data_IF_930046051924
#
_entry.id   IF_930046051924
#
_cell.length_a   1.000
_cell.length_b   1.000
_cell.length_c   1.000
_cell.angle_alpha   90.00
_cell.angle_beta   90.00
_cell.angle_gamma   90.00
#
_symmetry.space_group_name_H-M   'P 1'
#
loop_
_entity.id
_entity.type
_entity.pdbx_description
1 polymer ?
#
# COMPACT_ATOMS: atom_id res chain seq x y z
N UNK A 1 -30.69 -0.63 1.17
CA UNK A 1 -29.23 -1.26 1.03
C UNK A 1 -28.89 -2.45 1.64
N UNK A 2 -29.04 -2.45 3.15
CA UNK A 2 -28.37 -3.21 3.81
C UNK A 2 -28.50 -5.16 4.27
N UNK A 3 -30.01 -4.96 3.21
CA UNK A 3 -30.51 -6.48 2.98
C UNK A 3 -30.01 -7.02 1.46
N UNK A 4 -29.71 -5.87 0.23
CA UNK A 4 -29.25 -6.44 -0.81
C UNK A 4 -27.82 -6.49 -0.30
N UNK A 5 -26.85 -6.04 -0.01
CA UNK A 5 -25.54 -6.55 0.53
C UNK A 5 -24.95 -7.82 1.06
N UNK A 6 -26.70 -7.66 1.86
CA UNK A 6 -26.22 -9.70 2.71
C UNK A 6 -26.63 -10.37 2.25
N UNK A 7 -27.67 -10.17 1.03
CA UNK A 7 -28.33 -11.17 -0.18
C UNK A 7 -26.89 -11.16 -0.92
N UNK A 8 -26.04 -10.14 -1.42
CA UNK A 8 -24.87 -10.58 -2.13
C UNK A 8 -23.62 -11.34 -1.44
N UNK A 9 -23.56 -10.87 -0.15
CA UNK A 9 -22.62 -11.56 0.92
C UNK A 9 -23.08 -12.80 0.94
N UNK A 10 -24.03 -13.81 1.18
CA UNK A 10 -24.44 -14.91 0.73
C UNK A 10 -24.46 -15.68 -0.14
N UNK A 11 -24.15 -15.13 -1.34
CA UNK A 11 -23.93 -16.21 -2.66
C UNK A 11 -22.50 -16.66 -2.37
N UNK A 12 -21.58 -15.98 -1.36
CA UNK A 12 -19.94 -16.36 -1.26
C UNK A 12 -19.61 -17.32 -0.56
N UNK A 13 -19.11 -18.59 -0.43
CA UNK A 13 -18.77 -19.33 0.05
C UNK A 13 -18.43 -18.96 1.82
N UNK A 14 -18.98 -20.04 2.75
CA UNK A 14 -18.66 -19.50 3.86
C UNK A 14 -17.64 -19.43 4.09
N UNK A 15 -16.79 -20.19 3.85
CA UNK A 15 -15.01 -20.07 4.47
C UNK A 15 -14.75 -18.61 3.80
N UNK A 16 -14.92 -18.20 2.52
CA UNK A 16 -14.13 -17.28 2.43
C UNK A 16 -14.97 -16.17 2.74
N UNK A 17 -16.18 -16.12 3.46
CA UNK A 17 -16.64 -14.90 4.24
C UNK A 17 -16.08 -14.72 5.68
N UNK A 18 -15.77 -15.82 6.18
CA UNK A 18 -14.52 -15.93 7.49
C UNK A 18 -13.63 -15.83 7.23
N UNK A 19 -12.76 -15.66 6.77
CA UNK A 19 -11.67 -15.33 6.00
C UNK A 19 -11.02 -13.82 5.63
N UNK A 20 -12.06 -13.42 4.95
CA UNK A 20 -12.23 -12.47 4.36
C UNK A 20 -12.46 -11.37 5.76
N UNK A 21 -13.19 -11.37 6.23
CA UNK A 21 -13.80 -10.59 7.62
C UNK A 21 -12.20 -10.47 8.62
N UNK A 22 -11.97 -11.85 8.75
CA UNK A 22 -10.51 -12.46 9.33
C UNK A 22 -9.14 -11.11 8.96
N UNK A 23 -8.96 -11.14 8.22
CA UNK A 23 -7.93 -10.41 7.13
C UNK A 23 -8.30 -9.17 7.13
N UNK A 24 -9.46 -8.63 7.30
CA UNK A 24 -10.00 -7.26 7.13
C UNK A 24 -9.92 -6.55 8.43
N UNK A 25 -9.73 -7.09 9.12
CA UNK A 25 -9.63 -7.08 10.92
C UNK A 25 -8.16 -7.02 11.25
N UNK A 26 -7.36 -8.15 10.57
CA UNK A 26 -5.79 -8.25 10.80
C UNK A 26 -5.58 -6.58 9.98
N UNK A 27 -6.00 -6.30 8.72
CA UNK A 27 -5.53 -5.27 8.23
C UNK A 27 -5.63 -3.61 8.84
N UNK A 28 -6.80 -3.88 9.70
CA UNK A 28 -7.42 -2.76 10.51
C UNK A 28 -6.45 -2.57 11.92
N UNK A 29 -6.51 -3.98 12.42
CA UNK A 29 -5.76 -4.31 13.85
C UNK A 29 -4.48 -3.79 14.18
N UNK A 30 -4.09 -3.24 13.69
CA UNK A 30 -2.23 -2.90 13.88
C UNK A 30 -1.92 -3.13 15.40
N UNK A 31 -1.64 -4.46 15.75
CA UNK A 31 -1.35 -5.45 17.07
C UNK A 31 -1.20 -4.78 18.32
N UNK A 32 -1.83 -3.48 18.45
CA UNK A 32 -1.50 -2.54 19.51
C UNK A 32 -2.65 -1.95 20.51
N UNK A 33 -4.10 -2.21 19.75
CA UNK A 33 -5.26 -1.11 19.88
C UNK A 33 -6.47 -2.48 20.52
N UNK A 34 -6.07 -3.02 21.99
CA UNK A 34 -7.44 -3.38 22.60
C UNK A 34 -7.89 -4.70 22.33
N UNK A 35 -8.08 -5.33 22.83
CA UNK A 35 -8.95 -7.31 22.71
C UNK A 35 -10.33 -7.06 22.36
N UNK A 36 -10.94 -5.69 22.09
CA UNK A 36 -12.45 -5.82 22.17
C UNK A 36 -12.69 -4.99 21.44
N UNK A 37 -12.36 -4.33 20.05
CA UNK A 37 -12.23 -3.29 19.09
C UNK A 37 -13.59 -3.71 18.35
N UNK A 38 -14.39 -2.80 18.31
CA UNK A 38 -15.87 -2.38 17.25
C UNK A 38 -15.43 -2.14 15.96
N UNK A 39 -15.46 -3.40 15.50
CA UNK A 39 -15.07 -2.82 13.80
C UNK A 39 -16.07 -2.01 13.02
N UNK A 40 -16.77 -1.68 12.82
CA UNK A 40 -17.72 -0.78 12.43
C UNK A 40 -17.22 0.65 12.93
N UNK A 41 -17.33 0.42 14.22
CA UNK A 41 -16.30 1.87 15.06
C UNK A 41 -15.08 2.34 14.58
N UNK A 42 -14.41 1.93 14.60
CA UNK A 42 -12.85 2.47 13.85
C UNK A 42 -13.07 2.58 12.12
N UNK A 43 -13.41 1.59 11.48
CA UNK A 43 -13.83 1.62 10.05
C UNK A 43 -14.75 3.58 10.13
N UNK A 44 -15.36 3.61 10.65
CA UNK A 44 -16.53 4.72 10.95
C UNK A 44 -15.56 5.99 11.47
N UNK A 45 -14.77 5.41 12.71
CA UNK A 45 -13.98 6.83 12.43
C UNK A 45 -12.43 6.93 11.46
N UNK A 46 -12.06 6.62 11.15
CA UNK A 46 -10.92 6.27 9.91
C UNK A 46 -11.78 6.65 8.79
N UNK A 47 -12.97 6.11 8.54
CA UNK A 47 -14.06 6.97 7.25
C UNK A 47 -14.36 8.29 7.76
N UNK A 48 -14.36 8.91 8.62
CA UNK A 48 -15.18 9.89 9.31
C UNK A 48 -13.59 11.23 9.32
N UNK A 49 -12.72 10.72 9.66
CA UNK A 49 -11.53 11.99 9.60
C UNK A 49 -10.95 12.01 8.10
N UNK A 50 -11.71 10.55 6.79
CA UNK A 50 -11.35 11.56 5.53
C UNK A 50 -12.19 12.17 5.02
N UNK A 51 -13.27 11.80 5.30
CA UNK A 51 -14.63 12.90 4.84
C UNK A 51 -14.53 14.02 5.30
N UNK A 52 -14.17 14.36 6.45
CA UNK A 52 -13.87 15.80 7.27
C UNK A 52 -13.22 15.93 6.52
N UNK A 53 -11.91 15.78 6.62
CA UNK A 53 -10.21 16.06 5.73
C UNK A 53 -11.67 16.49 3.61
N UNK A 54 -11.87 15.76 3.35
CA UNK A 54 -12.54 15.77 1.91
C UNK A 54 -13.91 16.47 1.82
N UNK A 55 -14.33 17.21 2.69
CA UNK A 55 -15.07 18.37 3.55
C UNK A 55 -14.38 19.97 3.35
N UNK A 56 -13.80 19.96 4.35
CA UNK A 56 -12.72 20.85 4.34
C UNK A 56 -12.06 21.31 2.59
N UNK A 57 -11.68 20.62 2.19
CA UNK A 57 -10.80 20.59 0.75
C UNK A 57 -12.34 21.15 -0.16
N UNK A 58 -12.98 20.30 0.07
CA UNK A 58 -14.07 20.93 -0.69
C UNK A 58 -14.50 22.15 -0.86
N UNK A 59 -15.09 22.59 0.33
CA UNK A 59 -15.71 23.61 0.99
C UNK A 59 -14.94 24.58 0.46
N UNK A 60 -12.99 24.50 0.89
CA UNK A 60 -12.65 25.40 0.62
C UNK A 60 -12.39 25.99 -1.24
N UNK A 61 -12.52 24.98 -1.41
CA UNK A 61 -12.67 24.85 -3.40
C UNK A 61 -13.63 25.88 -3.76
N UNK A 62 -15.17 25.65 -3.11
CA UNK A 62 -16.40 26.30 -3.26
C UNK A 62 -16.09 27.68 -3.12
N UNK A 63 -15.81 28.16 -2.10
CA UNK A 63 -15.43 28.90 -1.44
C UNK A 63 -14.44 30.15 -2.43
N UNK A 64 -12.98 29.16 -2.69
CA UNK A 64 -12.24 30.16 -3.21
C UNK A 64 -12.72 30.37 -5.18
N UNK A 65 -13.50 29.37 -5.32
CA UNK A 65 -13.99 29.88 -6.59
C UNK A 65 -14.97 31.02 -6.85
N UNK A 66 -15.58 31.08 -5.59
CA UNK A 66 -16.55 32.54 -5.37
C UNK A 66 -15.80 33.61 -5.36
N UNK A 67 -14.56 33.77 -5.30
CA UNK A 67 -13.83 35.35 -4.71
C UNK A 67 -12.69 35.39 -5.99
N UNK A 68 -12.12 34.57 -6.31
CA UNK A 68 -10.73 34.78 -7.13
C UNK A 68 -10.72 34.78 -8.95
N UNK A 69 -10.11 35.89 -9.28
CA UNK A 69 -10.07 36.31 -10.53
C UNK A 69 -9.40 35.42 -11.43
N UNK A 70 -10.40 35.80 -12.74
CA UNK A 70 -9.65 34.71 -13.51
C UNK A 70 -9.04 33.76 -14.23
N UNK A 71 -7.50 34.32 -14.13
CA UNK A 71 -6.49 34.07 -14.14
C UNK A 71 -5.86 33.49 -13.25
N UNK A 72 -6.14 33.75 -12.12
CA UNK A 72 -6.09 33.30 -10.51
C UNK A 72 -6.58 31.77 -10.41
N UNK A 73 -7.43 31.80 -10.46
CA UNK A 73 -8.45 30.85 -10.32
C UNK A 73 -8.49 29.68 -11.49
N UNK A 74 -7.49 30.01 -12.70
CA UNK A 74 -6.79 28.84 -13.58
C UNK A 74 -5.83 27.73 -12.42
N UNK A 75 -5.08 28.96 -11.97
CA UNK A 75 -3.59 28.27 -11.24
C UNK A 75 -4.23 27.38 -9.81
N UNK A 76 -5.27 27.86 -9.33
CA UNK A 76 -5.49 27.22 -8.22
C UNK A 76 -6.28 26.19 -8.24
N UNK A 77 -6.97 25.85 -9.04
CA UNK A 77 -7.60 24.69 -10.09
C UNK A 77 -6.76 23.79 -10.07
N UNK A 78 -5.99 24.06 -11.03
CA UNK A 78 -4.65 22.98 -11.17
C UNK A 78 -3.25 22.77 -9.47
N UNK A 79 -3.55 23.70 -9.18
CA UNK A 79 -2.80 23.06 -7.53
C UNK A 79 -3.60 22.13 -6.77
N UNK A 80 -4.82 22.68 -7.52
CA UNK A 80 -6.28 21.77 -6.18
C UNK A 80 -6.33 20.41 -6.51
N UNK A 81 -5.76 20.52 -8.00
CA UNK A 81 -6.14 18.88 -8.67
C UNK A 81 -5.11 18.39 -8.18
N UNK A 82 -3.62 18.70 -8.43
CA UNK A 82 -2.65 18.05 -8.22
C UNK A 82 -2.30 17.69 -6.78
N UNK A 83 -2.99 18.04 -6.03
CA UNK A 83 -2.83 17.96 -3.94
C UNK A 83 -3.98 17.20 -3.91
N UNK A 84 -5.07 16.78 -4.59
CA UNK A 84 -6.00 15.89 -4.55
C UNK A 84 -5.57 14.35 -5.17
N UNK A 85 -4.66 14.58 -6.13
CA UNK A 85 -4.36 13.25 -6.47
C UNK A 85 -2.93 12.99 -5.56
N UNK A 86 -2.11 13.85 -5.54
CA UNK A 86 -1.05 13.64 -4.68
C UNK A 86 -1.48 12.80 -3.08
N UNK A 87 -2.37 13.99 -2.62
CA UNK A 87 -2.67 13.07 -0.92
C UNK A 87 -3.52 11.86 -1.20
N UNK A 88 -4.39 11.54 -2.31
CA UNK A 88 -4.77 10.20 -2.33
C UNK A 88 -4.04 8.93 -2.66
N UNK A 89 -2.65 9.73 -3.44
CA UNK A 89 -1.26 8.72 -3.59
C UNK A 89 -0.85 8.41 -2.21
N UNK A 90 -0.72 9.30 -1.64
CA UNK A 90 0.21 9.30 -0.13
C UNK A 90 -0.87 8.07 0.59
N UNK A 91 -1.84 8.61 0.87
CA UNK A 91 -2.83 7.56 1.56
C UNK A 91 -2.77 6.67 0.99
N UNK A 92 -3.15 6.23 0.20
CA UNK A 92 -2.77 4.63 -0.53
C UNK A 92 -1.64 4.00 -0.80
N UNK A 93 -0.35 4.72 -0.48
CA UNK A 93 0.58 4.17 -0.13
C UNK A 93 1.05 3.77 1.03
N UNK A 94 0.65 5.18 1.51
CA UNK A 94 0.59 4.85 3.61
C UNK A 94 -0.47 3.63 4.12
N UNK A 95 -1.95 3.35 3.35
CA UNK A 95 -2.45 1.93 3.77
C UNK A 95 -1.67 0.76 3.04
N UNK A 96 -0.92 1.11 1.98
CA UNK A 96 0.08 -0.28 1.61
C UNK A 96 0.82 -0.74 2.36
N UNK A 97 1.82 -0.08 3.41
CA UNK A 97 2.56 0.61 3.96
C UNK A 97 2.65 -0.20 5.57
N UNK A 98 1.30 0.61 5.70
CA UNK A 98 0.80 -0.03 6.73
C UNK A 98 0.22 -1.36 6.97
N UNK A 99 -0.08 -1.94 5.53
CA UNK A 99 -0.97 -3.42 5.50
C UNK A 99 -0.10 -4.35 5.16
N UNK A 100 1.58 -4.02 5.09
CA UNK A 100 2.52 -4.55 4.24
C UNK A 100 2.73 -6.14 5.21
N UNK A 101 2.85 -6.38 6.16
CA UNK A 101 3.19 -7.28 6.86
C UNK A 101 1.33 -8.83 6.12
N UNK A 102 0.41 -8.25 6.40
CA UNK A 102 -0.62 -8.05 6.33
C UNK A 102 -1.33 -9.16 4.70
N UNK A 103 -0.28 -8.60 3.75
CA UNK A 103 -0.93 -8.53 2.17
C UNK A 103 0.16 -10.12 1.98
N UNK A 104 0.72 -10.52 2.33
CA UNK A 104 1.56 -12.00 2.01
C UNK A 104 1.30 -13.12 3.37
N UNK A 105 0.93 -14.35 2.53
CA UNK A 105 0.73 -15.23 3.77
C UNK A 105 1.99 -15.87 4.54
N UNK A 106 2.01 -15.43 5.75
CA UNK A 106 2.82 -15.47 6.85
C UNK A 106 2.89 -17.32 7.10
N UNK A 107 4.36 -18.05 7.63
CA UNK A 107 4.05 -19.52 7.57
C UNK A 107 3.34 -19.70 8.95
N UNK A 108 2.80 -18.63 9.79
CA UNK A 108 2.02 -18.77 11.03
C UNK A 108 0.57 -18.91 10.41
N UNK A 109 -0.03 -17.86 9.19
CA UNK A 109 -1.41 -18.71 8.65
C UNK A 109 -1.50 -19.55 7.82
N UNK A 110 -0.07 -19.91 7.56
CA UNK A 110 -0.43 -21.52 6.52
C UNK A 110 -0.18 -22.80 7.76
N UNK A 111 0.07 -22.58 9.31
CA UNK A 111 0.48 -23.39 9.76
C UNK A 111 -0.79 -23.68 10.83
N UNK A 112 -1.65 -22.25 11.40
CA UNK A 112 -2.93 -22.22 11.66
C UNK A 112 -4.03 -22.63 10.71
N UNK A 113 -3.67 -22.56 9.74
CA UNK A 113 -4.79 -22.96 8.20
C UNK A 113 -4.81 -24.11 7.79
N UNK A 114 -3.10 -25.19 8.02
CA UNK A 114 -3.04 -26.46 8.34
C UNK A 114 -3.86 -27.43 8.31
N UNK A 115 -4.31 -27.46 8.96
CA UNK A 115 -5.54 -29.02 9.30
C UNK A 115 -7.20 -28.66 8.72
N UNK A 116 -7.25 -27.21 8.13
CA UNK A 116 -8.23 -27.02 7.32
C UNK A 116 -8.22 -26.68 6.05
N UNK A 117 -8.76 -28.12 5.39
CA UNK A 117 -8.53 -28.07 3.72
C UNK A 117 -9.22 -26.48 2.88
N UNK A 118 -8.37 -25.40 2.87
CA UNK A 118 -8.77 -24.69 2.42
C UNK A 118 -7.52 -24.24 1.22
N UNK A 119 -7.85 -24.17 0.21
CA UNK A 119 -7.19 -23.81 -1.03
C UNK A 119 -6.12 -22.58 -1.09
N UNK A 120 -5.17 -22.36 -1.28
CA UNK A 120 -4.07 -21.21 -1.28
C UNK A 120 -4.82 -20.18 -2.00
N UNK A 121 -5.26 -20.22 -2.96
CA UNK A 121 -5.54 -19.31 -4.07
C UNK A 121 -6.64 -18.46 -2.90
N UNK A 122 -7.92 -19.17 -2.61
CA UNK A 122 -8.83 -18.77 -1.94
C UNK A 122 -8.48 -17.52 -0.56
N UNK A 123 -7.26 -17.80 -0.28
CA UNK A 123 -6.86 -17.26 1.12
C UNK A 123 -6.17 -15.95 0.10
N UNK A 124 -5.41 -15.97 -0.59
CA UNK A 124 -4.35 -15.13 -1.55
C UNK A 124 -5.71 -14.03 -2.16
N UNK A 125 -6.56 -14.58 -2.63
CA UNK A 125 -7.86 -13.73 -2.91
C UNK A 125 -8.66 -12.88 -1.99
N UNK A 126 -9.04 -13.62 -0.68
CA UNK A 126 -9.58 -12.82 0.10
C UNK A 126 -8.39 -11.87 0.84
N UNK A 127 -7.46 -12.37 1.20
CA UNK A 127 -6.18 -11.04 1.32
C UNK A 127 -6.10 -9.79 0.41
N UNK A 128 -6.43 -10.10 -0.90
CA UNK A 128 -6.29 -9.12 -1.70
C UNK A 128 -7.37 -8.34 -1.57
N UNK A 129 -8.64 -9.03 -1.40
CA UNK A 129 -9.96 -7.97 -1.62
C UNK A 129 -10.72 -7.28 -0.59
N UNK A 130 -9.31 -7.61 0.82
CA UNK A 130 -9.41 -7.15 2.41
C UNK A 130 -8.85 -5.78 1.96
N UNK A 131 -8.06 -6.00 1.71
CA UNK A 131 -6.68 -4.95 1.15
C UNK A 131 -7.57 -4.06 0.69
N UNK A 132 -7.95 -4.59 -0.98
CA UNK A 132 -8.48 -3.54 -1.28
C UNK A 132 -10.31 -2.73 -1.40
N UNK A 133 -11.00 -3.42 0.23
CA UNK A 133 -11.75 -3.05 0.35
C UNK A 133 -11.71 -1.94 1.39
N UNK A 134 -10.40 -1.79 2.34
CA UNK A 134 -9.59 -0.67 2.83
C UNK A 134 -9.32 0.15 1.90
N UNK A 135 -8.38 0.16 0.93
CA UNK A 135 -8.28 1.17 -0.04
C UNK A 135 -9.05 1.36 -0.37
N UNK A 136 -10.57 1.17 -1.12
CA UNK A 136 -11.48 1.55 -2.12
C UNK A 136 -12.48 2.36 -0.74
N UNK A 137 -12.88 2.37 0.40
CA UNK A 137 -13.06 2.64 1.70
C UNK A 137 -11.99 4.14 1.76
N UNK A 138 -11.03 4.41 1.80
CA UNK A 138 -10.33 5.70 1.41
C UNK A 138 -10.38 5.80 0.38
N UNK A 139 -10.42 5.76 -0.68
CA UNK A 139 -10.45 6.38 -1.94
C UNK A 139 -11.90 7.16 -1.75
N UNK A 140 -13.12 6.18 -1.43
CA UNK A 140 -14.30 6.95 -1.36
C UNK A 140 -14.40 8.02 -0.68
N UNK A 141 -14.14 8.28 0.65
CA UNK A 141 -14.22 9.12 1.79
C UNK A 141 -13.89 9.82 1.53
N UNK A 142 -12.25 9.88 1.14
CA UNK A 142 -11.17 10.97 0.99
C UNK A 142 -11.51 11.72 -0.13
N UNK A 143 -12.62 11.31 -0.93
CA UNK A 143 -12.69 12.47 -2.90
C UNK A 143 -13.79 12.59 -2.67
N UNK A 144 -14.74 12.02 -1.93
CA UNK A 144 -16.29 11.97 -2.18
C UNK A 144 -17.02 13.71 -2.25
N UNK A 145 -16.64 14.34 -1.18
CA UNK A 145 -16.92 16.31 -1.04
C UNK A 145 -15.87 16.69 -2.01
N UNK A 146 -14.63 16.64 -1.93
CA UNK A 146 -13.55 17.35 -3.16
C UNK A 146 -13.66 17.08 -4.83
N UNK A 147 -13.84 15.94 -4.96
CA UNK A 147 -14.05 15.24 -6.12
C UNK A 147 -15.42 15.83 -6.53
N UNK A 148 -16.21 15.46 -6.23
CA UNK A 148 -17.86 16.64 -6.46
C UNK A 148 -18.14 17.91 -6.67
N UNK A 149 -16.86 18.51 -5.79
CA UNK A 149 -17.28 20.07 -5.63
C UNK A 149 -16.41 20.24 -7.06
N UNK A 150 -15.19 19.73 -7.24
CA UNK A 150 -14.07 19.86 -8.29
C UNK A 150 -14.98 19.29 -9.82
N UNK A 151 -15.56 18.37 -10.07
CA UNK A 151 -16.51 18.15 -11.26
C UNK A 151 -17.66 19.32 -11.22
N UNK A 152 -18.37 19.63 -10.27
CA UNK A 152 -19.08 20.54 -10.48
C UNK A 152 -18.26 21.88 -11.18
N UNK A 153 -17.12 22.47 -10.25
CA UNK A 153 -16.66 24.10 -10.74
C UNK A 153 -15.87 23.54 -12.21
N UNK A 154 -15.21 22.57 -12.71
CA UNK A 154 -14.94 22.51 -13.79
C UNK A 154 -16.28 22.30 -14.90
N UNK A 155 -16.61 21.33 -14.83
CA UNK A 155 -17.76 20.74 -15.66
C UNK A 155 -18.89 21.26 -15.88
N UNK A 156 -19.59 22.21 -14.62
CA UNK A 156 -21.02 22.56 -14.98
C UNK A 156 -21.79 21.43 -14.94
N UNK A 157 -23.13 21.58 -14.86
CA UNK A 157 -24.43 20.56 -15.08
C UNK A 157 -23.90 19.88 -16.76
N UNK A 158 -22.93 20.52 -17.84
CA UNK A 158 -23.39 19.86 -18.86
C UNK A 158 -21.67 18.46 -19.05
N UNK A 159 -21.00 19.39 -18.42
CA UNK A 159 -19.35 17.96 -18.43
C UNK A 159 -19.81 17.54 -16.72
N UNK A 160 -20.62 17.55 -15.92
CA UNK A 160 -20.15 16.93 -14.24
C UNK A 160 -20.30 15.82 -14.84
N UNK A 161 -20.97 14.42 -15.57
CA UNK A 161 -20.69 13.02 -15.36
C UNK A 161 -19.17 12.77 -16.01
N UNK A 162 -18.79 13.25 -17.15
CA UNK A 162 -17.49 13.04 -17.53
C UNK A 162 -16.40 13.60 -16.88
N UNK A 163 -16.14 14.84 -15.81
CA UNK A 163 -15.02 15.37 -15.20
C UNK A 163 -15.61 14.52 -13.80
N UNK A 164 -16.47 13.83 -13.54
CA UNK A 164 -16.91 12.88 -12.40
C UNK A 164 -16.13 11.64 -12.59
N UNK A 165 -16.72 11.30 -13.67
CA UNK A 165 -16.11 10.11 -14.24
C UNK A 165 -14.40 9.72 -14.53
N UNK A 166 -13.80 10.99 -15.21
CA UNK A 166 -12.17 11.29 -15.12
C UNK A 166 -11.60 11.40 -14.00
N UNK A 167 -12.14 12.23 -12.78
CA UNK A 167 -11.46 12.56 -11.52
C UNK A 167 -11.59 10.95 -10.78
N UNK A 168 -12.35 10.26 -11.01
CA UNK A 168 -12.84 9.28 -10.05
C UNK A 168 -11.90 7.87 -10.64
N UNK A 169 -11.87 7.71 -12.29
CA UNK A 169 -11.05 6.69 -13.02
C UNK A 169 -9.50 7.25 -12.70
N UNK A 170 -8.75 8.77 -12.34
CA UNK A 170 -7.61 8.69 -12.15
C UNK A 170 -7.36 8.45 -10.64
N UNK A 171 -8.26 8.61 -9.41
CA UNK A 171 -7.69 8.87 -8.17
C UNK A 171 -7.90 6.76 -7.78
N UNK A 172 -8.44 6.25 -8.71
CA UNK A 172 -8.56 5.00 -8.69
C UNK A 172 -7.43 4.65 -9.29
N UNK A 173 -6.88 4.84 -10.38
CA UNK A 173 -5.83 4.18 -11.20
C UNK A 173 -4.36 4.69 -10.33
N UNK A 174 -4.79 5.98 -9.95
CA UNK A 174 -3.38 5.88 -9.01
C UNK A 174 -3.39 5.40 -7.46
N UNK A 175 -4.34 4.84 -7.07
CA UNK A 175 -4.45 4.15 -5.89
C UNK A 175 -4.00 2.72 -6.09
N UNK A 176 -4.38 2.21 -7.31
CA UNK A 176 -3.94 1.16 -7.73
C UNK A 176 -2.72 0.91 -8.57
N UNK A 177 -2.18 1.70 -9.06
CA UNK A 177 -0.90 1.93 -9.17
C UNK A 177 0.57 2.13 -7.97
N UNK A 178 0.10 2.67 -7.21
CA UNK A 178 0.80 2.75 -6.01
C UNK A 178 0.83 1.31 -4.93
N UNK A 179 -0.67 0.94 -5.16
CA UNK A 179 -1.00 0.34 -4.20
C UNK A 179 -0.04 -1.73 -4.83
N UNK A 180 -0.39 -1.41 -6.63
CA UNK A 180 0.47 -2.93 -7.20
C UNK A 180 2.07 -2.67 -7.47
N UNK A 181 2.28 -1.04 -7.66
CA UNK A 181 4.12 -1.07 -7.27
C UNK A 181 4.38 -1.88 -6.13
N UNK A 182 4.14 -1.18 -4.87
CA UNK A 182 4.48 -2.10 -3.69
C UNK A 182 4.62 -3.27 -3.45
N UNK A 183 3.01 -3.91 -3.98
CA UNK A 183 2.91 -5.25 -4.34
C UNK A 183 3.76 -6.03 -4.71
N UNK A 184 4.44 -5.48 -5.84
CA UNK A 184 5.42 -6.00 -6.32
C UNK A 184 6.57 -5.94 -6.10
N UNK A 185 6.87 -5.34 -5.63
CA UNK A 185 8.69 -4.95 -4.45
C UNK A 185 8.39 -5.96 -3.77
N UNK A 186 7.08 -6.11 -2.94
CA UNK A 186 7.25 -6.73 -1.84
C UNK A 186 7.10 -8.42 -2.18
N UNK A 187 6.17 -8.91 -3.57
CA UNK A 187 6.59 -9.99 -4.20
C UNK A 187 8.00 -10.61 -4.36
N UNK A 188 9.06 -9.73 -5.38
CA UNK A 188 10.41 -9.89 -5.51
C UNK A 188 10.89 -10.08 -4.01
N UNK A 189 10.73 -9.70 -2.54
CA UNK A 189 11.03 -9.92 -2.05
C UNK A 189 10.84 -11.07 -0.94
N UNK A 190 9.81 -11.62 -1.14
CA UNK A 190 9.02 -12.51 -1.09
C UNK A 190 9.55 -14.44 -1.44
N UNK A 191 10.36 -13.87 -2.43
CA UNK A 191 11.63 -15.24 -3.07
C UNK A 191 12.84 -14.86 -2.20
N UNK A 192 13.00 -13.83 -1.82
CA UNK A 192 14.41 -14.20 -0.96
C UNK A 192 14.04 -15.56 0.25
N UNK A 193 15.32 -16.00 1.18
CA UNK A 193 15.52 -16.38 2.27
C UNK A 193 14.90 -15.72 3.21
N UNK A 194 14.12 -16.47 4.14
CA UNK A 194 13.33 -15.80 5.00
C UNK A 194 13.99 -15.04 6.23
N UNK A 195 14.97 -15.13 6.27
CA UNK A 195 16.07 -14.34 7.01
C UNK A 195 16.14 -13.13 6.56
N UNK A 196 16.53 -13.09 4.94
CA UNK A 196 16.76 -11.36 4.65
C UNK A 196 15.57 -11.56 4.24
N UNK A 197 14.27 -11.73 4.00
CA UNK A 197 12.89 -11.41 3.44
C UNK A 197 12.79 -10.13 5.15
N UNK A 198 12.93 -11.05 6.71
CA UNK A 198 12.52 -10.33 7.67
C UNK A 198 12.96 -9.09 7.26
N UNK A 199 14.40 -8.95 6.89
CA UNK A 199 15.36 -7.97 7.70
C UNK A 199 15.02 -6.64 6.82
N UNK A 200 14.83 -7.00 5.77
CA UNK A 200 14.06 -6.37 4.01
C UNK A 200 12.89 -5.65 4.22
N UNK A 201 12.34 -6.62 4.61
CA UNK A 201 10.94 -5.80 4.79
C UNK A 201 10.57 -4.79 5.56
N UNK A 202 11.22 -4.39 6.90
CA UNK A 202 11.34 -3.85 7.92
C UNK A 202 11.79 -2.56 7.09
N UNK A 203 13.31 -2.59 6.52
CA UNK A 203 13.90 -1.32 5.77
C UNK A 203 12.82 -1.28 5.01
N UNK A 204 12.87 -2.00 3.86
CA UNK A 204 11.53 -1.50 2.53
C UNK A 204 10.45 -0.59 3.12
N UNK A 205 9.67 -0.87 4.53
CA UNK A 205 8.61 -0.13 4.86
C UNK A 205 9.05 0.99 5.35
N UNK A 206 9.82 1.40 6.10
CA UNK A 206 10.48 2.66 6.52
C UNK A 206 10.97 3.52 4.97
N UNK A 207 11.73 2.92 4.47
CA UNK A 207 11.89 3.28 3.38
C UNK A 207 10.66 3.48 2.10
N UNK A 208 9.85 2.98 2.29
CA UNK A 208 8.70 3.48 1.51
C UNK A 208 7.95 4.60 2.31
N UNK A 209 7.89 4.03 3.55
CA UNK A 209 6.96 5.31 3.83
C UNK A 209 7.96 6.69 4.29
N UNK A 210 9.29 6.97 4.21
CA UNK A 210 10.04 8.31 4.22
C UNK A 210 10.03 8.69 2.54
N UNK A 211 10.05 7.48 1.95
CA UNK A 211 9.75 8.31 0.30
C UNK A 211 8.47 8.54 0.12
N UNK A 212 7.35 8.37 0.55
CA UNK A 212 6.06 8.63 0.23
C UNK A 212 5.78 10.08 1.13
N UNK A 213 6.30 10.07 2.05
CA UNK A 213 5.85 11.59 3.29
C UNK A 213 6.94 12.45 2.56
N UNK A 214 8.05 12.10 2.16
CA UNK A 214 9.34 12.93 1.59
C UNK A 214 8.33 13.84 0.48
N UNK A 215 8.06 12.55 -0.65
CA UNK A 215 7.81 12.74 -2.19
C UNK A 215 6.74 14.11 -1.84
N UNK A 216 5.46 13.52 -0.98
CA UNK A 216 4.77 13.81 -0.70
C UNK A 216 4.99 16.04 -0.22
N UNK A 217 6.03 15.79 1.14
CA UNK A 217 5.73 17.45 1.25
C UNK A 217 7.20 18.22 0.62
N UNK A 218 8.18 17.75 0.25
CA UNK A 218 8.95 18.33 -0.64
C UNK A 218 8.42 18.20 -2.59
N UNK A 219 7.20 18.36 -2.51
CA UNK A 219 6.68 18.12 -3.74
C UNK A 219 6.74 19.67 -4.54
N UNK A 220 7.61 19.42 -5.34
CA UNK A 220 7.69 21.02 -6.29
C UNK A 220 6.65 21.55 -7.00
N UNK A 221 6.14 22.94 -6.31
CA UNK A 221 5.06 23.33 -6.89
C UNK A 221 5.19 23.78 -8.58
N UNK A 222 4.82 22.93 -9.20
CA UNK A 222 5.28 22.77 -10.58
C UNK A 222 3.58 23.15 -11.81
N UNK A 223 2.83 23.18 -10.65
CA UNK A 223 1.47 23.53 -11.15
C UNK A 223 0.72 24.69 -11.90
N UNK A 224 1.67 25.44 -12.48
CA UNK A 224 1.64 26.17 -13.17
C UNK A 224 2.27 26.18 -14.60
N UNK A 225 1.60 26.49 -15.41
CA UNK A 225 1.77 26.28 -17.42
C UNK A 225 2.87 26.82 -17.31
N UNK A 226 3.47 28.13 -17.42
CA UNK A 226 5.04 28.47 -17.41
C UNK A 226 6.15 27.63 -16.61
N UNK A 227 5.48 26.84 -15.67
CA UNK A 227 6.35 25.93 -14.87
C UNK A 227 6.33 24.45 -15.86
N UNK A 228 5.44 24.03 -16.30
CA UNK A 228 5.63 22.92 -17.04
C UNK A 228 6.02 23.05 -17.91
N UNK A 229 6.19 23.75 -18.94
CA UNK A 229 6.73 24.43 -20.07
C UNK A 229 7.73 24.32 -20.29
N UNK A 230 8.81 25.04 -18.82
CA UNK A 230 10.22 24.89 -18.81
C UNK A 230 11.21 23.41 -19.14
N UNK A 231 11.85 23.19 -19.34
CA UNK A 231 12.74 21.71 -20.03
C UNK A 231 13.47 21.74 -18.89
N UNK A 232 14.17 23.16 -18.36
CA UNK A 232 14.38 22.45 -16.98
C UNK A 232 14.17 21.31 -16.23
N UNK A 233 12.69 21.62 -15.82
CA UNK A 233 11.59 20.91 -15.11
C UNK A 233 11.36 19.71 -15.85
N UNK A 234 11.47 19.05 -17.13
CA UNK A 234 10.86 17.66 -17.73
C UNK A 234 11.64 16.93 -17.01
N UNK A 235 13.03 16.48 -16.59
CA UNK A 235 13.60 15.61 -15.94
C UNK A 235 12.70 15.61 -14.37
N UNK A 236 12.83 16.61 -13.75
CA UNK A 236 11.45 16.59 -12.24
C UNK A 236 10.66 15.89 -12.42
N UNK A 237 9.74 16.29 -13.77
CA UNK A 237 8.43 15.52 -13.64
C UNK A 237 8.60 14.06 -14.24
N UNK A 238 10.07 14.23 -14.78
CA UNK A 238 9.56 12.46 -15.28
C UNK A 238 9.66 11.70 -14.06
N UNK A 239 10.18 11.93 -12.97
CA UNK A 239 10.38 11.00 -11.84
C UNK A 239 8.53 10.77 -10.22
N UNK A 240 8.24 12.36 -10.82
CA UNK A 240 7.18 12.61 -10.19
C UNK A 240 5.53 11.54 -10.47
N UNK A 241 5.32 10.50 -9.46
CA UNK A 241 4.22 9.76 -10.84
C UNK A 241 3.03 10.45 -10.03
N UNK A 242 2.76 11.08 -9.33
CA UNK A 242 0.94 12.41 -9.24
C UNK A 242 0.96 13.36 -10.32
N UNK A 243 1.98 13.69 -10.96
CA UNK A 243 2.60 14.12 -12.24
C UNK A 243 1.75 13.30 -13.32
N UNK A 244 1.90 12.07 -13.32
CA UNK A 244 1.44 11.80 -14.59
C UNK A 244 -0.17 11.37 -14.58
N UNK A 245 -0.21 11.32 -13.27
CA UNK A 245 -1.62 11.16 -13.00
C UNK A 245 -2.60 13.00 -12.81
N UNK A 246 -1.88 13.22 -12.82
CA UNK A 246 -2.81 14.59 -13.13
C UNK A 246 -2.78 14.91 -14.54
N UNK A 247 -1.82 14.61 -15.41
CA UNK A 247 -1.94 14.61 -16.80
C UNK A 247 -2.91 13.64 -17.13
N UNK A 248 -2.88 12.82 -16.96
CA UNK A 248 -4.02 11.58 -17.04
C UNK A 248 -5.57 11.97 -16.67
N UNK A 249 -6.07 12.72 -15.68
CA UNK A 249 -6.93 13.30 -15.64
C UNK A 249 -7.13 14.94 -16.50
N UNK A 250 -6.12 15.31 -16.85
CA UNK A 250 -6.73 16.56 -17.98
C UNK A 250 -6.98 16.20 -19.27
N UNK A 251 -6.06 14.70 -19.17
CA UNK A 251 -6.70 14.68 -20.89
C UNK A 251 -8.34 13.61 -20.79
N UNK A 252 -8.40 12.75 -19.83
CA UNK A 252 -9.52 12.64 -19.73
C UNK A 252 -10.90 13.39 -19.62
N UNK A 253 -10.36 14.73 -18.77
CA UNK A 253 -11.32 15.89 -18.78
C UNK A 253 -11.71 16.92 -20.01
N UNK A 254 -10.51 16.23 -20.99
CA UNK A 254 -10.64 17.55 -22.65
C UNK A 254 -10.33 18.77 -22.17
N UNK A 255 -9.04 18.58 -21.41
CA UNK A 255 -8.36 20.43 -20.80
C UNK A 255 -6.94 20.48 -20.80
N UNK A 256 -6.46 19.09 -21.74
CA UNK A 256 -5.34 19.26 -21.28
C UNK A 256 -4.42 19.65 -22.81
N UNK A 257 -3.40 21.00 -22.84
CA UNK A 257 -2.59 21.00 -23.39
C UNK A 257 -1.87 20.14 -24.29
N UNK A 258 -1.53 20.01 -26.01
CA UNK A 258 -1.18 18.81 -26.28
C UNK A 258 0.85 18.90 -25.93
N UNK A 259 1.11 19.46 -24.85
CA UNK A 259 2.52 19.46 -24.70
C UNK A 259 2.76 18.76 -23.38
N UNK A 260 1.50 18.23 -22.65
CA UNK A 260 1.72 17.20 -21.17
C UNK A 260 0.70 15.95 -21.81
N UNK A 261 0.54 15.69 -23.35
CA UNK A 261 0.42 14.47 -23.39
C UNK A 261 1.34 13.09 -23.15
N UNK A 262 2.34 13.11 -22.91
CA UNK A 262 3.65 12.25 -22.80
C UNK A 262 3.46 12.05 -21.46
N UNK A 263 3.34 12.85 -20.91
CA UNK A 263 3.48 12.37 -19.67
C UNK A 263 2.20 11.55 -18.78
N UNK A 264 0.81 12.29 -19.82
CA UNK A 264 -0.66 11.02 -19.83
C UNK A 264 -0.36 9.74 -20.18
N UNK A 265 0.43 9.51 -21.16
CA UNK A 265 1.16 8.46 -21.94
C UNK A 265 2.15 7.27 -20.86
N UNK A 266 2.89 8.41 -19.99
CA UNK A 266 3.81 7.76 -18.92
C UNK A 266 2.83 7.05 -17.64
N UNK A 267 1.38 7.84 -17.36
CA UNK A 267 0.87 7.54 -16.58
C UNK A 267 -0.02 5.81 -16.50
N UNK A 268 -0.27 5.89 -18.12
CA UNK A 268 -1.02 4.71 -18.66
C UNK A 268 0.20 3.65 -18.73
N UNK A 269 1.48 3.64 -19.05
CA UNK A 269 2.68 2.66 -19.01
C UNK A 269 2.61 2.36 -17.64
N UNK A 270 2.94 3.11 -16.49
CA UNK A 270 3.06 2.76 -15.48
C UNK A 270 1.40 2.36 -14.92
N UNK A 271 1.10 2.51 -14.99
CA UNK A 271 -0.62 1.50 -14.46
C UNK A 271 -0.67 0.13 -14.79
N UNK A 272 -0.45 0.35 -16.19
CA UNK A 272 -0.53 -1.17 -17.07
C UNK A 272 0.49 -1.82 -16.40
N UNK A 273 2.49 -1.41 -15.84
CA UNK A 273 3.18 -1.96 -15.63
C UNK A 273 2.88 -2.57 -14.22
N UNK A 274 2.51 -1.50 -13.82
CA UNK A 274 1.99 -2.01 -11.54
C UNK A 274 0.87 -3.01 -11.44
N UNK A 275 -0.09 -2.98 -12.41
CA UNK A 275 -1.05 -3.92 -12.65
C UNK A 275 -0.30 -5.31 -13.02
N UNK A 276 0.37 -5.45 -14.02
CA UNK A 276 1.12 -7.20 -14.95
C UNK A 276 2.08 -7.33 -13.77
N UNK A 277 2.96 -6.27 -13.16
CA UNK A 277 3.87 -6.75 -11.81
C UNK A 277 3.63 -7.11 -10.44
N UNK A 278 2.17 -6.40 -10.49
CA UNK A 278 1.13 -7.02 -8.85
C UNK A 278 0.33 -8.17 -9.41
N UNK A 279 0.01 -8.97 -10.55
CA UNK A 279 -0.13 -9.94 -10.96
C UNK A 279 0.59 -11.16 -10.79
N UNK A 280 1.50 -10.75 -11.59
CA UNK A 280 3.13 -11.42 -11.37
C UNK A 280 3.35 -11.48 -9.90
N UNK A 281 3.59 -10.89 -9.48
CA UNK A 281 4.19 -11.28 -7.87
C UNK A 281 2.91 -12.08 -7.36
N UNK A 282 1.87 -11.93 -7.28
CA UNK A 282 0.60 -12.83 -6.54
C UNK A 282 0.38 -14.21 -7.44
N UNK A 283 1.15 -14.41 -8.85
CA UNK A 283 1.39 -15.49 -9.26
C UNK A 283 2.47 -16.33 -8.81
N UNK A 284 3.40 -15.53 -8.45
CA UNK A 284 4.77 -16.15 -8.23
C UNK A 284 4.98 -16.46 -7.15
N UNK A 285 3.82 -15.68 -6.16
CA UNK A 285 4.18 -16.10 -4.66
C UNK A 285 3.42 -17.39 -5.02
N UNK A 286 1.95 -17.66 -5.81
CA UNK A 286 1.39 -18.80 -5.79
C UNK A 286 1.97 -19.95 -5.84
N UNK A 287 2.46 -19.99 -7.23
CA UNK A 287 3.38 -21.23 -7.63
C UNK A 287 4.28 -21.52 -6.68
N UNK A 288 5.28 -20.61 -5.91
CA UNK A 288 6.07 -21.00 -5.10
C UNK A 288 5.79 -21.85 -3.78
N UNK A 289 4.36 -21.12 -3.53
CA UNK A 289 3.73 -21.94 -2.42
C UNK A 289 3.47 -23.36 -2.58
N UNK A 290 2.50 -23.87 -3.65
CA UNK A 290 1.96 -24.68 -3.95
C UNK A 290 3.71 -26.33 -4.40
N UNK A 291 4.67 -25.32 -5.19
CA UNK A 291 5.73 -26.29 -5.16
C UNK A 291 6.41 -26.91 -3.38
N UNK A 292 6.58 -25.91 -2.49
CA UNK A 292 6.76 -26.48 -1.07
C UNK A 292 5.75 -27.10 -0.42
N UNK A 293 4.09 -27.31 -0.65
CA UNK A 293 3.68 -28.50 -0.17
C UNK A 293 3.64 -29.84 -0.86
N UNK A 294 3.90 -29.45 -2.00
CA UNK A 294 4.38 -30.84 -3.22
C UNK A 294 5.53 -31.29 -2.85
N UNK A 295 6.36 -30.83 -2.17
CA UNK A 295 7.80 -31.29 -1.84
C UNK A 295 8.16 -31.48 -0.52
N UNK A 296 6.97 -31.71 0.50
CA UNK A 296 6.97 -31.87 1.72
C UNK A 296 5.72 -33.31 1.55
N UNK A 297 5.49 -33.97 0.95
CA UNK A 297 4.42 -34.89 1.25
C UNK A 297 4.70 -36.14 2.64
N UNK A 298 5.25 -36.11 3.69
CA UNK A 298 5.40 -36.73 4.51
C UNK A 298 5.00 -36.15 5.89
N UNK A 299 3.84 -36.51 6.06
CA UNK A 299 3.06 -36.63 7.22
C UNK A 299 3.06 -37.82 7.34
N UNK A 300 4.94 -38.51 7.93
CA UNK A 300 4.70 -39.49 8.64
C UNK A 300 4.80 -39.13 10.28
N UNK A 301 3.39 -39.76 10.53
CA UNK A 301 3.39 -40.00 12.13
C UNK A 301 4.35 -40.36 12.77
N UNK A 302 4.99 -39.41 13.01
CA UNK A 302 6.35 -39.70 13.80
C UNK A 302 6.10 -40.60 14.93
N UNK A 303 5.22 -42.21 14.89
CA UNK A 303 5.17 -43.11 15.34
C UNK A 303 7.39 -43.97 15.74
N UNK A 304 7.15 -44.28 16.99
CA UNK A 304 8.33 -45.02 17.32
C UNK A 304 10.14 -44.87 16.97
N UNK A 305 10.67 -44.97 17.69
CA UNK A 305 12.06 -45.42 17.21
C UNK A 305 13.06 -44.66 18.29
N UNK A 306 13.33 -45.27 19.43
CA UNK A 306 14.55 -45.22 20.30
C UNK A 306 15.48 -44.10 20.33
N UNK A 307 14.67 -43.64 21.23
CA UNK A 307 16.30 -43.00 22.35
C UNK A 307 15.47 -43.59 23.52
N UNK A 308 15.86 -44.32 24.48
CA UNK A 308 16.31 -44.92 26.03
C UNK A 308 16.27 -43.40 26.82
N UNK A 309 15.09 -44.00 27.61
CA UNK A 309 14.65 -43.24 28.91
C UNK A 309 15.36 -43.31 30.12
N UNK A 310 16.92 -43.51 30.02
CA UNK A 310 17.37 -43.73 31.52
C UNK A 310 17.14 -43.04 32.44
N UNK A 311 16.19 -43.37 33.69
CA UNK A 311 16.28 -42.51 34.50
C UNK A 311 17.15 -42.29 35.51
N UNK A 312 18.09 -41.32 36.47
CA UNK A 312 18.66 -42.21 37.25
C UNK A 312 18.00 -40.96 38.15
N UNK A 313 18.25 -41.78 39.61
CA UNK A 313 17.54 -40.99 40.90
C UNK A 313 18.32 -39.97 41.67
N UNK A 314 17.33 -38.49 42.01
CA UNK A 314 18.23 -37.75 43.30
C UNK A 314 19.47 -37.81 43.72
N UNK A 315 20.28 -36.43 43.58
CA UNK A 315 21.03 -36.35 44.91
C UNK A 315 21.96 -34.44 44.08
N UNK A 316 21.63 -33.91 45.44
CA UNK A 316 22.87 -33.05 45.58
C UNK A 316 23.07 -31.05 44.64
N UNK A 317 22.93 -30.05 45.19
CA UNK A 317 23.18 -29.04 45.20
C UNK A 317 24.07 -28.21 43.77
N UNK A 318 24.03 -27.14 43.75
CA UNK A 318 24.64 -25.92 42.63
C UNK A 318 25.87 -25.40 43.12
N UNK A 319 26.60 -24.90 42.11
CA UNK A 319 26.40 -23.50 42.07
C UNK A 319 27.00 -23.03 40.46
N UNK A 320 27.12 -21.50 40.49
CA UNK A 320 27.90 -20.71 39.49
C UNK A 320 27.53 -19.93 37.81
N UNK A 321 27.00 -19.21 37.95
CA UNK A 321 27.28 -18.46 36.68
C UNK A 321 28.79 -17.66 36.77
N UNK A 322 29.38 -16.86 36.14
CA UNK A 322 28.85 -16.15 34.46
C UNK A 322 29.99 -15.90 33.27
N UNK A 323 29.73 -14.94 32.45
CA UNK A 323 30.42 -14.29 31.92
C UNK A 323 31.53 -14.85 30.81
N UNK A 324 31.30 -15.16 29.75
CA UNK A 324 32.88 -15.43 28.25
C UNK A 324 32.39 -15.50 27.42
N UNK A 325 31.14 -15.18 26.72
CA UNK A 325 30.92 -15.32 25.98
C UNK A 325 29.82 -14.43 25.04
N UNK A 326 29.93 -13.09 25.55
CA UNK A 326 29.98 -11.48 25.36
C UNK A 326 30.68 -10.89 24.41
N UNK A 327 31.88 -10.54 24.31
CA UNK A 327 32.99 -10.31 23.13
C UNK A 327 33.11 -10.23 21.99
N UNK A 328 32.65 -11.65 21.51
CA UNK A 328 32.77 -12.08 20.55
C UNK A 328 31.99 -11.10 19.14
N UNK A 329 30.46 -10.42 19.73
CA UNK A 329 29.71 -10.37 19.30
C UNK A 329 29.47 -8.73 18.60
N UNK A 330 30.12 -7.77 19.32
CA UNK A 330 30.23 -6.76 19.87
C UNK A 330 31.39 -6.14 18.63
N UNK A 331 32.51 -7.02 18.17
CA UNK A 331 33.66 -7.08 17.17
C UNK A 331 33.15 -7.04 15.83
N UNK A 332 32.34 -7.85 15.79
CA UNK A 332 31.26 -8.35 14.37
C UNK A 332 30.23 -7.17 14.23
N UNK A 333 29.43 -6.37 15.55
CA UNK A 333 28.51 -5.60 14.90
C UNK A 333 29.20 -4.01 14.14
N UNK A 334 30.19 -3.35 14.64
CA UNK A 334 31.46 -2.58 14.63
C UNK A 334 31.69 -2.08 13.48
N UNK A 335 31.83 -3.89 12.87
CA UNK A 335 32.96 -3.60 11.30
C UNK A 335 31.45 -3.80 9.88
N UNK A 336 30.46 -4.24 10.61
CA UNK A 336 28.84 -4.01 9.72
C UNK A 336 28.77 -2.32 9.77
N UNK A 337 28.67 -1.94 10.81
CA UNK A 337 28.08 -0.38 10.75
C UNK A 337 28.90 0.58 9.87
N UNK A 338 30.60 0.18 9.82
CA UNK A 338 31.51 0.73 9.49
C UNK A 338 31.49 0.81 8.15
N UNK A 339 31.30 -0.88 7.65
CA UNK A 339 30.40 -0.89 5.93
C UNK A 339 29.23 -0.11 5.84
N UNK A 340 28.56 -0.03 6.33
CA UNK A 340 27.40 0.39 6.16
C UNK A 340 27.31 1.79 5.14
N UNK A 341 28.03 2.30 6.40
CA UNK A 341 28.65 3.75 6.72
C UNK A 341 29.38 4.11 5.49
N UNK A 342 30.22 3.42 4.95
CA UNK A 342 30.90 3.84 3.63
C UNK A 342 29.95 3.40 2.75
N UNK A 343 28.99 2.66 2.65
CA UNK A 343 28.25 2.67 1.28
C UNK A 343 27.34 4.09 1.48
N UNK A 344 26.49 4.03 2.62
CA UNK A 344 25.76 5.60 2.52
C UNK A 344 26.57 6.65 1.89
N UNK A 345 28.00 7.34 2.28
CA UNK A 345 28.81 8.03 1.96
C UNK A 345 29.16 7.88 0.60
N UNK A 346 29.08 6.64 -0.35
CA UNK A 346 29.67 6.48 -1.46
C UNK A 346 28.58 7.02 -2.15
N UNK A 347 27.17 6.49 -1.98
CA UNK A 347 26.08 7.02 -2.72
C UNK A 347 25.94 8.52 -2.69
N UNK A 348 26.14 9.30 -1.38
CA UNK A 348 26.07 10.86 -1.38
C UNK A 348 27.25 11.36 -1.97
N UNK A 349 28.28 10.72 -2.68
CA UNK A 349 29.04 11.23 -3.46
C UNK A 349 29.06 11.47 -4.90
N UNK A 350 27.92 10.52 -5.34
CA UNK A 350 28.07 10.31 -6.76
C UNK A 350 26.51 11.12 -7.22
N UNK A 351 25.97 12.46 -6.38
CA UNK A 351 25.33 12.85 -6.70
C UNK A 351 25.86 14.54 -6.51
#
# INVERSE_FOLDING_TARGET
>A
MRRTIERLVRRLPLQFRVLYRQFLLRVIDLESLSIQADIPGFLGQFAGILIMYSAIQGLGLLMGFAIDERLRLLSTIWSVEQRLISTMMLVAGLITVASWDNIFPDRRDAMILSPLPVRPRVVLIAKVVASAAVLGLAVVSLNFASGTALALILGGIPHFLRITAAYWFTVIAASVFLYGLLLAVQGITALLPRRLFLRLSAILQIAAFGVLVSAYFLEPKLNTPAALALAKNHQALEWLPDYWFFALFNQLAGSSPPTFAWLATRAWIGFGASVIAAASSLLLCYLHTMRKTIEEPDLVPATRGDCVFWFPVAGAQPPASPRSRLLSLDCLSHRALVAAQRLVCRIAAVT
#
